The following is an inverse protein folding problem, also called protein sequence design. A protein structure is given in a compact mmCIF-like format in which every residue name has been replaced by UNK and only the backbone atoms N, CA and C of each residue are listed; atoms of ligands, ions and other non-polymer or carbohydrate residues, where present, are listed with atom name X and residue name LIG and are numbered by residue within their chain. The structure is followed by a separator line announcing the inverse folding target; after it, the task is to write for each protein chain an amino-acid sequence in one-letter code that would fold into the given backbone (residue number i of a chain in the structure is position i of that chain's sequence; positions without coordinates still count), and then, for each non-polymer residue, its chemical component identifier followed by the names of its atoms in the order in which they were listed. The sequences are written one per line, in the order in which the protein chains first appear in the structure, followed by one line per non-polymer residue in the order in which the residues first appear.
data_IF_162019148883
#
_entry.id   IF_162019148883
#
_cell.length_a   1.000
_cell.length_b   1.000
_cell.length_c   1.000
_cell.angle_alpha   90.00
_cell.angle_beta   90.00
_cell.angle_gamma   90.00
#
_symmetry.space_group_name_H-M   'P 1'
#
loop_
_entity.id
_entity.type
_entity.pdbx_description
1 polymer ?
#
# COMPACT_ATOMS: atom_id res chain seq x y z
N UNK A 1 33.85 -17.53 -1.72
CA UNK A 1 33.56 -15.94 -1.07
C UNK A 1 32.76 -15.41 -2.76
N UNK A 2 31.65 -15.42 -1.82
CA UNK A 2 30.46 -14.93 -3.34
C UNK A 2 29.67 -13.69 -2.23
N UNK A 3 30.06 -12.68 -3.26
CA UNK A 3 30.17 -11.45 -2.51
C UNK A 3 28.14 -11.38 -2.73
N UNK A 4 27.03 -11.26 -1.57
CA UNK A 4 26.19 -10.43 -1.50
C UNK A 4 25.90 -9.11 -2.35
N UNK A 5 25.54 -9.47 -2.91
CA UNK A 5 25.12 -7.71 -3.75
C UNK A 5 24.27 -7.55 -3.12
N UNK A 6 23.99 -6.33 -1.99
CA UNK A 6 22.95 -5.77 -1.71
C UNK A 6 21.91 -4.99 -2.73
N UNK A 7 21.17 -5.18 -3.33
CA UNK A 7 20.43 -4.14 -4.14
C UNK A 7 19.68 -3.36 -3.11
N UNK A 8 20.50 -1.99 -3.47
CA UNK A 8 19.91 -0.67 -2.68
C UNK A 8 18.90 -0.33 -3.62
N UNK A 9 17.48 -0.25 -3.33
CA UNK A 9 16.79 0.24 -3.73
C UNK A 9 16.96 2.12 -3.85
N UNK A 10 17.50 1.82 -5.38
CA UNK A 10 17.86 3.60 -5.82
C UNK A 10 16.55 4.36 -4.92
N UNK A 11 17.22 5.57 -4.60
CA UNK A 11 16.69 6.79 -3.34
C UNK A 11 16.26 7.81 -4.72
N UNK A 12 15.05 8.19 -4.65
CA UNK A 12 14.41 9.03 -5.51
C UNK A 12 15.70 9.87 -5.97
N UNK A 13 15.59 9.78 -7.75
CA UNK A 13 16.46 9.99 -8.53
C UNK A 13 16.17 11.32 -8.79
N UNK A 14 16.21 12.50 -8.78
CA UNK A 14 15.44 13.23 -9.02
C UNK A 14 16.21 13.95 -10.16
N UNK A 15 16.98 13.24 -10.86
CA UNK A 15 17.48 13.06 -12.21
C UNK A 15 16.67 12.47 -13.47
N UNK A 16 15.55 11.18 -12.48
CA UNK A 16 14.76 10.52 -13.48
C UNK A 16 13.95 11.13 -14.61
N UNK A 17 14.27 11.48 -15.71
CA UNK A 17 13.57 11.80 -17.05
C UNK A 17 11.89 12.22 -16.41
N UNK A 18 11.20 10.74 -16.43
CA UNK A 18 9.82 10.92 -15.96
C UNK A 18 9.04 11.71 -14.62
N UNK A 19 10.46 12.18 -13.77
CA UNK A 19 10.47 12.79 -12.39
C UNK A 19 10.27 14.70 -12.81
N UNK A 20 11.62 14.47 -13.71
CA UNK A 20 11.27 15.92 -14.01
C UNK A 20 10.15 16.72 -15.39
N UNK A 21 9.40 15.53 -15.69
CA UNK A 21 8.31 16.14 -16.66
C UNK A 21 7.18 16.32 -15.56
N UNK A 22 6.95 15.73 -14.26
CA UNK A 22 6.28 15.92 -12.79
C UNK A 22 6.54 16.99 -12.05
N UNK A 23 6.03 18.31 -12.79
CA UNK A 23 6.04 19.48 -11.73
C UNK A 23 5.59 19.00 -10.55
N UNK A 24 6.22 19.20 -9.26
CA UNK A 24 6.27 19.16 -7.85
C UNK A 24 4.64 19.47 -7.52
N UNK A 25 3.84 20.72 -7.85
CA UNK A 25 2.77 21.02 -7.97
C UNK A 25 1.72 20.02 -8.48
N UNK A 26 1.83 19.28 -9.22
CA UNK A 26 1.50 18.29 -10.23
C UNK A 26 1.50 16.93 -8.91
N UNK A 27 2.19 16.85 -8.18
CA UNK A 27 2.35 15.48 -7.53
C UNK A 27 1.96 15.74 -6.17
N UNK A 28 1.91 17.00 -5.41
CA UNK A 28 1.37 17.49 -4.31
C UNK A 28 -0.26 17.29 -4.39
N UNK A 29 -0.74 18.26 -5.53
CA UNK A 29 -2.23 17.96 -5.89
C UNK A 29 -2.43 16.48 -5.78
N UNK A 30 -1.94 15.41 -6.36
CA UNK A 30 -2.59 14.41 -6.36
C UNK A 30 -2.05 13.07 -5.14
N UNK A 31 -1.08 13.67 -4.63
CA UNK A 31 -1.29 12.62 -3.12
C UNK A 31 -2.49 13.15 -2.61
N UNK A 32 -2.37 15.07 -1.89
CA UNK A 32 -3.58 15.44 -1.31
C UNK A 32 -4.81 14.67 -2.01
N UNK A 33 -4.77 14.73 -2.44
CA UNK A 33 -6.28 14.17 -3.18
C UNK A 33 -6.22 12.52 -2.89
N UNK A 34 -5.41 12.13 -3.32
CA UNK A 34 -5.41 10.04 -3.11
C UNK A 34 -5.24 10.26 -1.30
N UNK A 35 -4.60 10.97 -0.26
CA UNK A 35 -4.96 11.05 1.00
C UNK A 35 -6.24 10.69 1.44
N UNK A 36 -6.60 12.15 1.05
CA UNK A 36 -8.43 13.03 1.29
C UNK A 36 -9.55 11.47 1.05
N UNK A 37 -9.14 10.83 -0.06
CA UNK A 37 -9.86 9.51 -0.38
C UNK A 37 -9.57 8.54 0.15
N UNK A 38 -8.40 7.72 0.79
CA UNK A 38 -8.27 6.76 1.92
C UNK A 38 -8.76 7.27 3.08
N UNK A 39 -8.78 8.81 3.14
CA UNK A 39 -9.44 8.67 4.72
C UNK A 39 -10.44 8.91 4.82
N UNK A 40 -11.39 9.13 3.59
CA UNK A 40 -13.00 8.76 3.34
C UNK A 40 -13.32 7.70 3.33
N UNK A 41 -12.62 7.15 2.65
CA UNK A 41 -12.80 5.36 2.43
C UNK A 41 -12.65 4.33 3.61
N UNK A 42 -12.08 4.95 4.72
CA UNK A 42 -11.85 4.44 5.51
C UNK A 42 -12.92 4.71 7.18
N UNK A 43 -13.34 6.18 7.09
CA UNK A 43 -14.02 6.91 7.61
C UNK A 43 -15.81 6.37 7.50
N UNK A 44 -15.88 6.14 6.65
CA UNK A 44 -17.41 5.52 5.60
C UNK A 44 -17.42 4.06 6.05
N UNK A 45 -16.09 3.06 6.22
CA UNK A 45 -16.33 1.66 6.43
C UNK A 45 -15.86 0.81 7.29
N UNK A 46 -14.79 1.81 7.90
CA UNK A 46 -14.58 1.62 9.66
C UNK A 46 -14.95 1.99 10.64
N UNK A 47 -15.70 1.70 11.31
CA UNK A 47 -16.17 1.93 12.84
C UNK A 47 -14.42 2.41 14.41
N UNK A 48 -13.50 2.29 14.08
CA UNK A 48 -12.47 1.85 15.03
C UNK A 48 -12.26 3.42 14.55
N UNK A 49 -12.31 4.00 16.25
CA UNK A 49 -11.80 5.74 16.69
C UNK A 49 -10.50 5.40 17.58
N UNK A 50 -10.14 4.55 17.97
CA UNK A 50 -8.79 4.02 18.78
C UNK A 50 -8.35 2.77 19.06
N UNK A 51 -7.03 2.63 18.76
CA UNK A 51 -6.69 1.28 18.82
C UNK A 51 -5.05 1.36 18.07
N UNK A 52 -4.51 0.18 18.39
CA UNK A 52 -2.91 -0.19 18.07
C UNK A 52 -3.10 -0.70 16.39
N UNK A 53 -2.25 -0.43 15.67
CA UNK A 53 -2.11 -0.27 13.99
C UNK A 53 -0.47 -0.43 13.53
N UNK A 54 -0.05 -1.78 13.26
CA UNK A 54 0.81 -2.04 12.33
C UNK A 54 0.97 -1.73 11.10
N UNK A 55 1.75 -0.92 10.58
CA UNK A 55 2.03 -0.67 9.36
C UNK A 55 2.96 -1.46 9.05
N UNK A 56 2.94 -2.19 8.32
CA UNK A 56 4.23 -3.47 7.40
C UNK A 56 4.70 -2.52 6.22
N UNK A 57 6.05 -3.42 6.02
CA UNK A 57 6.63 -2.10 4.84
C UNK A 57 6.35 -0.92 4.38
N UNK A 58 6.41 -0.22 6.26
CA UNK A 58 6.08 1.44 6.41
C UNK A 58 6.63 2.20 5.11
N UNK A 59 8.07 1.99 4.67
CA UNK A 59 8.81 3.12 4.07
C UNK A 59 9.12 4.31 4.82
N UNK A 60 9.28 5.47 4.56
CA UNK A 60 9.15 6.49 5.32
C UNK A 60 7.96 7.10 5.24
N UNK A 61 6.51 6.63 5.22
CA UNK A 61 5.38 7.04 5.38
C UNK A 61 4.10 5.72 5.63
N UNK A 62 4.59 5.77 7.42
CA UNK A 62 3.76 4.33 8.07
C UNK A 62 2.33 4.60 8.20
N UNK A 63 0.94 6.25 7.49
CA UNK A 63 0.17 6.01 7.41
C UNK A 63 -0.46 6.81 8.34
N UNK A 64 0.57 8.10 9.22
CA UNK A 64 0.03 8.41 10.35
C UNK A 64 -1.03 9.32 10.23
N UNK A 65 -0.97 9.46 8.83
CA UNK A 65 -2.47 10.50 8.49
C UNK A 65 -4.05 9.96 8.18
N UNK A 66 -3.68 8.62 8.28
CA UNK A 66 -5.00 7.54 8.41
C UNK A 66 -5.07 7.19 9.54
N UNK A 67 -4.31 7.20 10.94
CA UNK A 67 -4.33 6.62 12.10
C UNK A 67 -3.45 7.64 12.99
N UNK A 68 -4.13 8.87 13.25
CA UNK A 68 -3.88 10.20 13.91
C UNK A 68 -3.23 9.75 15.41
N UNK A 69 -2.50 10.08 15.77
CA UNK A 69 -2.21 10.39 17.49
C UNK A 69 -2.97 11.31 18.12
N UNK A 70 -3.39 10.93 19.33
CA UNK A 70 -3.46 9.96 20.14
C UNK A 70 -4.12 9.17 20.36
N UNK A 71 -5.06 9.35 19.57
CA UNK A 71 -6.13 8.16 19.23
C UNK A 71 -5.89 6.57 19.17
N UNK A 72 -4.47 6.37 17.88
CA UNK A 72 -3.60 5.46 17.45
C UNK A 72 -2.65 5.45 17.86
N UNK A 73 -2.31 4.42 18.33
CA UNK A 73 -0.99 3.80 18.67
C UNK A 73 -0.11 3.18 17.58
N UNK A 74 0.24 4.15 16.48
CA UNK A 74 1.43 3.33 15.23
C UNK A 74 2.79 2.87 15.87
N UNK A 75 2.53 1.39 15.19
CA UNK A 75 3.88 0.87 15.11
C UNK A 75 4.36 0.79 14.04
N UNK A 76 5.32 1.08 13.43
CA UNK A 76 5.74 1.06 11.96
C UNK A 76 7.13 -0.61 11.74
N UNK A 77 6.82 -1.22 10.55
CA UNK A 77 7.72 -2.35 10.35
C UNK A 77 8.37 -1.97 8.82
N UNK A 78 9.68 -2.24 8.67
CA UNK A 78 10.31 -2.16 7.55
C UNK A 78 11.16 -3.27 7.73
N UNK A 79 11.74 -3.84 6.66
CA UNK A 79 12.89 -4.89 6.18
C UNK A 79 14.05 -3.73 6.04
N UNK A 80 14.12 -2.52 5.86
CA UNK A 80 15.00 -1.63 5.60
C UNK A 80 15.41 -1.07 6.73
N UNK A 81 16.88 -1.41 7.22
CA UNK A 81 17.41 -0.34 8.71
C UNK A 81 17.48 0.59 8.15
N UNK A 82 17.82 1.40 7.58
CA UNK A 82 17.72 3.01 7.13
C UNK A 82 16.58 3.62 7.07
N UNK A 83 15.39 2.93 6.65
CA UNK A 83 13.98 3.37 6.61
C UNK A 83 13.41 3.31 7.80
N UNK A 84 13.95 1.98 8.87
CA UNK A 84 12.89 1.86 10.71
C UNK A 84 14.05 3.38 10.83
N UNK A 85 15.39 3.52 11.09
CA UNK A 85 16.06 4.60 11.62
C UNK A 85 15.28 6.04 11.54
N UNK A 86 14.89 6.13 10.25
CA UNK A 86 14.52 7.24 9.63
C UNK A 86 13.45 7.71 10.41
N UNK A 87 11.94 6.39 9.91
CA UNK A 87 10.57 6.73 11.19
C UNK A 87 10.62 6.88 12.58
N UNK A 88 11.65 6.26 13.33
CA UNK A 88 11.70 6.58 14.38
C UNK A 88 12.45 8.23 14.82
N UNK A 89 13.58 8.89 14.26
CA UNK A 89 14.14 9.57 14.34
C UNK A 89 13.36 10.98 13.57
N UNK A 90 12.56 10.57 13.35
CA UNK A 90 11.34 11.71 12.42
C UNK A 90 10.10 11.65 13.43
N UNK A 91 10.07 10.32 14.28
CA UNK A 91 8.69 10.27 15.09
C UNK A 91 7.17 10.22 14.31
N UNK A 92 7.32 9.30 13.40
CA UNK A 92 6.73 9.39 12.22
C UNK A 92 5.50 8.12 12.56
N UNK A 93 6.06 7.03 13.64
CA UNK A 93 5.56 6.25 13.91
C UNK A 93 5.75 6.53 15.76
N UNK A 94 4.46 5.56 16.60
CA UNK A 94 5.55 5.50 17.82
C UNK A 94 6.70 4.75 18.41
N UNK A 95 6.44 3.53 17.79
CA UNK A 95 7.37 2.62 16.99
C UNK A 95 7.97 2.45 16.04
N UNK A 96 9.05 1.78 15.85
CA UNK A 96 9.35 1.47 14.62
C UNK A 96 10.69 0.26 14.48
N UNK A 97 10.50 -0.85 13.96
CA UNK A 97 10.66 -2.40 14.16
C UNK A 97 11.72 -2.69 12.96
N UNK A 98 12.70 -3.15 12.71
CA UNK A 98 12.99 -4.21 11.85
C UNK A 98 12.43 -5.54 11.73
N UNK A 99 12.17 -5.81 10.14
CA UNK A 99 11.13 -7.04 9.78
C UNK A 99 10.74 -7.43 8.64
N UNK A 100 10.36 -8.81 8.10
CA UNK A 100 9.80 -9.10 6.85
C UNK A 100 8.08 -9.39 7.24
N UNK A 101 7.53 -8.13 6.15
CA UNK A 101 5.86 -9.26 6.26
C UNK A 101 5.03 -9.97 6.70
N UNK A 102 5.99 -11.24 5.97
CA UNK A 102 5.18 -12.61 6.41
C UNK A 102 5.47 -13.23 7.54
N UNK A 103 6.93 -12.73 8.33
CA UNK A 103 7.12 -13.00 9.32
C UNK A 103 7.49 -12.16 10.38
N UNK A 104 6.32 -11.97 11.74
CA UNK A 104 6.73 -10.64 12.67
C UNK A 104 7.07 -10.99 14.00
N UNK A 105 7.83 -10.87 14.83
CA UNK A 105 7.51 -10.98 15.84
C UNK A 105 7.16 -10.40 17.26
N UNK A 106 5.86 -10.01 16.70
CA UNK A 106 4.40 -9.47 17.69
C UNK A 106 3.83 -10.67 17.99
N UNK A 107 3.14 -10.83 19.43
CA UNK A 107 1.97 -11.62 19.74
C UNK A 107 0.99 -11.60 19.22
N UNK A 108 0.09 -13.15 18.83
CA UNK A 108 -1.10 -13.27 18.35
C UNK A 108 -2.18 -11.98 18.78
N UNK A 109 -3.09 -11.37 18.16
CA UNK A 109 -3.92 -10.77 18.53
C UNK A 109 -3.63 -9.45 19.19
N UNK A 110 -2.36 -9.00 18.55
CA UNK A 110 -1.94 -7.85 19.54
C UNK A 110 -2.57 -6.40 19.03
N UNK A 111 -3.03 -6.22 17.57
CA UNK A 111 -3.60 -5.15 16.99
C UNK A 111 -4.64 -4.92 16.35
N UNK A 112 -5.67 -3.58 16.54
CA UNK A 112 -6.58 -3.42 15.87
C UNK A 112 -6.83 -3.34 14.61
N UNK A 113 -5.61 -2.87 13.99
CA UNK A 113 -5.30 -2.64 12.46
C UNK A 113 -4.08 -3.46 12.10
N UNK A 114 -3.79 -4.34 10.55
CA UNK A 114 -3.18 -4.13 10.18
C UNK A 114 -2.94 -3.57 8.92
N UNK A 115 -2.10 -2.62 8.85
CA UNK A 115 -1.80 -1.75 7.41
C UNK A 115 -1.00 -2.38 6.43
N UNK A 116 -0.83 -2.65 4.70
CA UNK A 116 -0.14 -3.27 3.93
C UNK A 116 -0.75 -1.49 3.43
N UNK A 117 0.59 -0.74 2.86
CA UNK A 117 1.02 0.33 1.83
C UNK A 117 1.68 0.29 0.50
N UNK A 118 1.27 0.41 -0.51
CA UNK A 118 1.99 -0.30 -1.39
C UNK A 118 3.16 -1.03 -1.39
N UNK A 119 3.29 -2.37 -0.74
CA UNK A 119 4.36 -2.95 -0.02
C UNK A 119 3.43 -4.58 -0.80
N UNK A 120 2.83 -4.89 -1.13
CA UNK A 120 2.45 -6.43 -1.33
C UNK A 120 2.75 -6.72 -3.18
N UNK A 121 2.69 -5.39 -3.65
CA UNK A 121 3.25 -5.57 -5.00
C UNK A 121 4.76 -5.77 -5.60
N UNK A 122 5.55 -5.69 -4.46
CA UNK A 122 6.73 -6.01 -4.22
C UNK A 122 7.65 -6.98 -3.69
N UNK A 123 6.07 -7.43 -3.01
CA UNK A 123 6.61 -9.15 -1.96
C UNK A 123 5.71 -10.29 -2.92
N UNK A 124 4.94 -9.23 -4.01
CA UNK A 124 4.47 -10.84 -5.27
C UNK A 124 5.45 -11.50 -5.68
N UNK A 125 6.18 -10.02 -6.19
CA UNK A 125 7.80 -10.32 -7.22
C UNK A 125 8.68 -11.11 -6.49
N UNK A 126 8.87 -11.28 -5.21
CA UNK A 126 9.59 -12.03 -4.92
C UNK A 126 9.25 -13.32 -4.09
N UNK A 127 7.57 -13.63 -4.16
CA UNK A 127 6.71 -14.82 -3.88
C UNK A 127 5.21 -14.78 -3.50
N UNK A 128 4.87 -15.37 -2.74
CA UNK A 128 3.32 -15.77 -2.57
C UNK A 128 3.15 -14.89 -1.38
N UNK A 129 2.04 -14.62 -1.47
CA UNK A 129 1.39 -13.30 -0.51
C UNK A 129 0.42 -13.81 0.66
N UNK A 130 0.62 -15.05 0.30
CA UNK A 130 -0.48 -16.08 1.79
C UNK A 130 0.53 -15.70 2.71
N UNK A 131 1.97 -15.99 3.28
CA UNK A 131 2.74 -15.22 4.51
C UNK A 131 2.11 -14.46 4.76
N UNK A 132 1.73 -13.43 3.93
CA UNK A 132 1.90 -11.76 4.62
C UNK A 132 0.03 -11.99 4.78
N UNK A 133 -0.62 -11.99 4.12
CA UNK A 133 -1.84 -12.24 4.75
C UNK A 133 -2.67 -13.27 6.08
N UNK A 134 -1.62 -14.32 6.17
CA UNK A 134 -2.04 -15.09 7.30
C UNK A 134 -1.37 -14.57 8.97
N UNK A 135 0.15 -14.06 8.28
CA UNK A 135 0.67 -13.22 9.32
C UNK A 135 0.13 -12.17 10.03
N UNK A 136 -0.93 -11.32 8.86
CA UNK A 136 -1.52 -9.99 9.36
C UNK A 136 -2.78 -10.85 10.00
N UNK A 137 -3.77 -12.17 9.57
CA UNK A 137 -4.55 -12.70 10.37
C UNK A 137 -4.34 -12.98 11.57
N UNK A 138 -3.09 -13.79 11.78
CA UNK A 138 -2.54 -14.08 13.60
C UNK A 138 -2.59 -13.21 14.24
N UNK A 139 -1.81 -11.76 13.80
CA UNK A 139 -1.77 -10.54 14.35
C UNK A 139 -2.77 -10.07 14.36
N UNK A 140 -4.07 -10.09 14.24
CA UNK A 140 -5.30 -9.25 14.08
C UNK A 140 -6.10 -9.78 15.21
N UNK A 141 -6.49 -8.89 16.25
CA UNK A 141 -7.19 -9.01 17.42
C UNK A 141 -8.81 -9.75 16.70
N UNK A 142 -9.58 -10.52 17.19
CA UNK A 142 -11.02 -10.47 16.64
C UNK A 142 -11.58 -9.20 16.73
N UNK A 143 -12.85 -10.01 14.92
CA UNK A 143 -13.01 -7.99 14.73
C UNK A 143 -12.05 -7.50 14.27
N UNK A 144 -10.43 -7.74 14.48
CA UNK A 144 -9.43 -6.38 13.86
C UNK A 144 -9.81 -6.03 12.34
N UNK A 145 -9.47 -5.28 11.51
CA UNK A 145 -9.16 -5.12 10.22
C UNK A 145 -7.97 -4.74 9.50
N UNK A 146 -7.28 -5.65 8.92
CA UNK A 146 -6.44 -5.79 7.27
C UNK A 146 -6.99 -4.53 6.79
N UNK A 147 -6.11 -3.42 6.41
CA UNK A 147 -6.14 -2.73 5.31
C UNK A 147 -5.14 -2.98 3.95
N UNK A 148 -4.95 -2.73 3.14
CA UNK A 148 -4.07 -2.98 2.12
C UNK A 148 -4.77 -1.66 0.53
N UNK A 149 -3.31 -1.47 0.15
CA UNK A 149 -3.53 0.26 -0.52
C UNK A 149 -2.41 -0.70 -1.58
N UNK A 150 -2.92 -0.78 -2.47
CA UNK A 150 -1.94 -1.36 -3.71
C UNK A 150 -2.40 -1.19 -5.38
N UNK A 151 -1.47 -0.81 -5.97
CA UNK A 151 -1.55 -0.33 -7.55
C UNK A 151 -2.55 -1.81 -7.91
N UNK A 152 -3.86 -1.31 -9.10
CA UNK A 152 -4.38 -2.06 -9.53
C UNK A 152 -3.91 -2.30 -10.75
N UNK A 153 -3.94 -3.67 -11.34
CA UNK A 153 -3.76 -4.38 -12.35
C UNK A 153 -4.43 -3.83 -13.64
N UNK A 154 -5.78 -3.71 -13.68
CA UNK A 154 -6.33 -3.51 -14.62
C UNK A 154 -6.76 -1.84 -15.12
N UNK A 155 -6.20 -1.01 -14.49
CA UNK A 155 -5.79 0.23 -14.74
C UNK A 155 -4.77 0.47 -15.70
N UNK A 156 -5.23 0.98 -17.22
CA UNK A 156 -4.32 1.45 -18.11
C UNK A 156 -2.83 1.40 -17.96
N UNK A 157 -2.27 1.98 -16.64
CA UNK A 157 -0.95 2.28 -16.43
C UNK A 157 -0.38 0.44 -15.84
N UNK A 158 -1.32 0.11 -15.24
CA UNK A 158 -1.11 -1.18 -14.19
C UNK A 158 -1.05 -2.25 -15.20
N UNK A 159 -1.61 -2.45 -16.26
CA UNK A 159 -1.73 -3.36 -17.71
C UNK A 159 -0.47 -2.77 -18.29
N UNK A 160 0.06 -2.07 -18.66
CA UNK A 160 1.27 -0.95 -19.24
C UNK A 160 2.40 -2.09 -18.45
N UNK A 161 2.41 -1.87 -17.20
CA UNK A 161 3.23 -2.53 -16.01
C UNK A 161 3.48 -3.58 -15.98
N UNK A 162 2.30 -4.71 -15.59
CA UNK A 162 2.57 -5.92 -16.07
C UNK A 162 3.00 -6.58 -17.52
N UNK A 163 2.47 -5.61 -18.52
CA UNK A 163 3.30 -6.22 -19.74
C UNK A 163 4.46 -5.75 -19.91
N UNK A 164 5.21 -4.67 -19.35
CA UNK A 164 6.30 -4.35 -19.62
C UNK A 164 7.24 -4.99 -18.69
N UNK A 165 7.25 -5.65 -17.62
CA UNK A 165 7.63 -6.68 -16.85
C UNK A 165 7.98 -8.21 -17.48
N UNK A 166 7.20 -8.16 -18.04
CA UNK A 166 7.32 -9.34 -18.70
C UNK A 166 7.96 -9.66 -20.22
N UNK A 167 7.92 -8.01 -20.68
CA UNK A 167 8.91 -8.21 -21.78
C UNK A 167 10.50 -7.89 -21.29
N UNK A 168 10.45 -7.82 -19.88
CA UNK A 168 12.11 -7.38 -19.30
C UNK A 168 12.75 -6.09 -19.25
N UNK A 169 11.62 -5.32 -19.50
CA UNK A 169 11.69 -3.66 -20.20
C UNK A 169 11.24 -3.02 -19.24
N UNK A 170 10.47 -3.17 -18.04
CA UNK A 170 9.98 -2.80 -16.42
C UNK A 170 11.56 -1.67 -16.24
N UNK A 171 12.27 -2.19 -16.28
CA UNK A 171 13.36 -1.48 -15.30
C UNK A 171 14.03 -0.24 -16.55
N UNK A 172 13.79 -0.74 -17.68
CA UNK A 172 14.09 0.95 -18.69
C UNK A 172 13.17 1.91 -17.94
N UNK A 173 11.54 1.53 -17.92
CA UNK A 173 10.65 2.31 -17.71
C UNK A 173 10.57 2.64 -16.79
N UNK A 174 10.63 1.60 -15.68
CA UNK A 174 10.13 2.66 -14.06
C UNK A 174 11.15 2.98 -13.40
N UNK A 175 12.27 2.08 -13.69
CA UNK A 175 13.80 1.93 -12.90
C UNK A 175 13.89 0.31 -11.99
N UNK A 176 12.75 0.12 -11.80
CA UNK A 176 12.69 -1.62 -10.99
C UNK A 176 11.51 -2.15 -11.16
N UNK A 177 11.78 -3.77 -11.64
CA UNK A 177 11.61 -4.80 -11.79
C UNK A 177 9.99 -5.51 -10.70
N UNK A 178 10.33 -4.69 -9.76
CA UNK A 178 9.18 -5.86 -8.71
C UNK A 178 8.04 -4.67 -8.32
N UNK A 179 7.55 -3.63 -9.36
CA UNK A 179 6.43 -3.18 -9.17
C UNK A 179 5.13 -4.50 -9.78
N UNK A 180 4.67 -5.47 -8.91
CA UNK A 180 3.58 -6.42 -10.04
C UNK A 180 2.26 -5.97 -9.30
N UNK A 181 1.42 -4.76 -10.44
CA UNK A 181 0.17 -4.47 -9.80
C UNK A 181 -0.64 -5.62 -9.48
N UNK A 182 -1.64 -5.27 -8.49
CA UNK A 182 -2.69 -6.76 -8.12
C UNK A 182 -3.98 -6.35 -8.50
N UNK A 183 -4.58 -7.24 -8.65
CA UNK A 183 -6.07 -7.31 -8.78
C UNK A 183 -7.04 -7.67 -7.75
N UNK A 184 -8.31 -7.04 -7.33
CA UNK A 184 -9.46 -7.30 -6.69
C UNK A 184 -9.20 -8.13 -6.58
N UNK A 185 -9.28 -9.19 -7.36
CA UNK A 185 -9.81 -10.58 -7.20
C UNK A 185 -8.67 -11.31 -6.68
N UNK A 186 -7.64 -11.37 -6.84
CA UNK A 186 -6.05 -11.41 -6.24
C UNK A 186 -6.29 -11.20 -4.70
N UNK A 187 -6.49 -9.67 -4.38
CA UNK A 187 -6.50 -9.35 -2.99
C UNK A 187 -7.38 -10.06 -2.42
N UNK A 188 -8.66 -9.99 -2.53
CA UNK A 188 -9.90 -10.86 -2.29
C UNK A 188 -9.54 -12.88 -1.77
N UNK A 189 -8.88 -13.56 -3.18
CA UNK A 189 -8.36 -14.32 -2.69
C UNK A 189 -7.81 -14.92 -1.49
N UNK A 190 -6.60 -13.88 -1.67
CA UNK A 190 -5.76 -14.08 -0.28
C UNK A 190 -6.07 -13.58 0.96
N UNK A 191 -7.32 -12.95 1.10
CA UNK A 191 -7.87 -12.27 2.48
C UNK A 191 -9.02 -13.61 2.35
N UNK A 192 -9.25 -14.13 1.70
CA UNK A 192 -10.47 -15.03 2.09
C UNK A 192 -9.47 -16.43 2.69
N UNK A 193 -8.24 -17.31 2.05
CA UNK A 193 -7.62 -17.82 1.94
C UNK A 193 -7.07 -17.73 3.53
N UNK A 194 -6.59 -16.54 3.82
CA UNK A 194 -6.52 -16.21 5.45
C UNK A 194 -7.52 -16.23 6.42
N UNK A 195 -8.77 -16.63 6.22
CA UNK A 195 -9.83 -16.25 6.93
C UNK A 195 -10.38 -15.39 7.13
N UNK A 196 -9.96 -14.31 6.18
CA UNK A 196 -10.80 -12.70 6.18
C UNK A 196 -11.95 -12.42 5.56
N UNK A 197 -13.02 -11.74 5.86
CA UNK A 197 -14.06 -11.59 4.86
C UNK A 197 -13.71 -9.75 4.24
N UNK A 198 -14.12 -9.71 2.75
CA UNK A 198 -13.23 -8.50 2.79
C UNK A 198 -14.10 -8.03 1.55
N UNK A 199 -13.70 -6.64 1.16
CA UNK A 199 -14.30 -6.11 0.51
C UNK A 199 -13.30 -5.13 -0.02
N UNK A 200 -13.13 -4.69 -1.89
CA UNK A 200 -11.92 -3.86 -2.44
C UNK A 200 -12.83 -2.84 -2.78
N UNK A 201 -12.15 -1.57 -3.01
CA UNK A 201 -12.84 -0.43 -3.32
C UNK A 201 -11.27 0.68 -4.24
N UNK A 202 -11.51 0.98 -5.54
CA UNK A 202 -11.25 2.02 -6.33
C UNK A 202 -10.55 3.19 -5.08
N UNK A 203 -9.58 3.73 -5.07
CA UNK A 203 -8.97 4.89 -4.08
C UNK A 203 -9.39 6.10 -4.56
N UNK A 204 -8.62 5.53 -6.30
CA UNK A 204 -8.17 7.27 -7.63
C UNK A 204 -8.55 5.36 -8.64
N UNK A 205 -8.76 6.56 -9.61
CA UNK A 205 -8.46 6.59 -11.24
C UNK A 205 -7.47 7.46 -11.81
N UNK A 206 -7.11 8.07 -11.13
CA UNK A 206 -5.69 8.91 -11.40
C UNK A 206 -4.69 8.64 -11.27
N UNK A 207 -3.70 8.68 -11.84
CA UNK A 207 -1.99 8.57 -11.61
C UNK A 207 -1.42 9.81 -11.94
N UNK A 208 -0.62 9.44 -10.72
CA UNK A 208 0.31 11.14 -10.26
C UNK A 208 1.10 11.74 -11.50
N UNK A 209 1.23 10.77 -12.71
CA UNK A 209 2.09 11.44 -13.80
C UNK A 209 1.32 11.87 -14.77
N UNK A 210 0.00 12.03 -14.26
CA UNK A 210 -1.16 12.50 -15.37
C UNK A 210 -1.50 13.75 -15.51
N UNK A 211 -1.59 14.77 -16.50
CA UNK A 211 -1.40 16.18 -16.06
C UNK A 211 -2.88 16.59 -15.32
N UNK A 212 -2.53 17.63 -14.67
CA UNK A 212 -3.33 17.93 -13.63
C UNK A 212 -5.07 18.29 -14.17
N UNK A 213 -5.19 18.74 -15.17
CA UNK A 213 -6.63 18.89 -16.12
C UNK A 213 -7.35 17.55 -15.94
N UNK A 214 -6.32 16.35 -16.23
CA UNK A 214 -6.90 14.99 -16.80
C UNK A 214 -7.34 14.78 -15.12
N UNK A 215 -6.21 15.07 -14.13
CA UNK A 215 -6.67 14.59 -12.84
C UNK A 215 -8.31 15.01 -12.28
N UNK A 216 -8.18 16.34 -12.77
CA UNK A 216 -9.42 16.92 -12.44
C UNK A 216 -10.74 16.60 -12.55
N UNK A 217 -10.36 16.08 -14.05
CA UNK A 217 -11.74 15.45 -15.00
C UNK A 217 -12.10 13.83 -14.09
N UNK A 218 -11.28 12.87 -13.50
CA UNK A 218 -10.96 11.81 -13.14
C UNK A 218 -11.89 11.75 -11.39
N UNK A 219 -11.01 12.73 -10.87
CA UNK A 219 -11.40 12.77 -9.44
C UNK A 219 -12.96 12.90 -9.12
N UNK A 220 -13.93 13.12 -9.74
CA UNK A 220 -15.50 12.96 -9.97
C UNK A 220 -15.63 11.64 -9.70
N UNK A 221 -15.07 10.72 -10.70
CA UNK A 221 -15.32 9.56 -10.70
C UNK A 221 -14.80 8.42 -9.66
N UNK A 222 -13.92 9.12 -9.14
CA UNK A 222 -13.46 8.64 -7.68
C UNK A 222 -14.74 8.27 -6.53
N UNK A 223 -15.82 8.72 -6.50
CA UNK A 223 -16.81 9.19 -5.68
C UNK A 223 -17.20 7.20 -5.93
N UNK A 224 -17.14 6.63 -7.43
CA UNK A 224 -18.25 5.72 -7.80
C UNK A 224 -16.65 4.62 -7.23
N UNK A 225 -15.82 4.57 -6.66
CA UNK A 225 -14.69 3.48 -6.35
C UNK A 225 -15.26 2.70 -5.48
N UNK A 226 -16.31 2.52 -4.87
CA UNK A 226 -16.56 2.26 -3.71
C UNK A 226 -17.93 0.57 -4.27
N UNK A 227 -18.33 0.54 -5.48
CA UNK A 227 -18.94 -0.22 -6.37
C UNK A 227 -18.08 -1.64 -6.72
N UNK A 228 -18.28 -2.57 -6.93
CA UNK A 228 -17.61 -3.44 -6.88
C UNK A 228 -17.04 -3.62 -8.64
N UNK A 229 -17.47 -3.34 -9.70
CA UNK A 229 -17.20 -3.18 -10.64
C UNK A 229 -16.13 -2.09 -11.08
N UNK A 230 -16.45 -0.79 -10.83
CA UNK A 230 -16.03 -0.10 -10.75
C UNK A 230 -14.43 0.35 -9.99
N UNK A 231 -14.37 -0.56 -9.36
CA UNK A 231 -13.07 -0.86 -8.23
C UNK A 231 -12.11 -1.60 -9.24
N UNK A 232 -12.48 -2.42 -10.37
CA UNK A 232 -11.82 -3.21 -10.99
C UNK A 232 -10.85 -2.13 -11.82
N UNK A 233 -11.41 -1.17 -12.53
CA UNK A 233 -10.50 0.03 -13.03
C UNK A 233 -9.46 0.86 -12.05
N UNK A 234 -9.65 0.79 -11.55
CA UNK A 234 -8.83 1.71 -9.78
C UNK A 234 -7.43 1.50 -10.37
N UNK A 235 -6.91 2.70 -10.42
CA UNK A 235 -5.54 2.77 -10.30
C UNK A 235 -4.74 2.27 -8.86
N UNK A 236 -5.70 2.45 -7.99
CA UNK A 236 -5.12 2.53 -6.23
C UNK A 236 -6.30 1.65 -5.73
N UNK A 237 -5.75 0.23 -5.54
CA UNK A 237 -7.24 -0.17 -5.00
C UNK A 237 -6.67 -0.57 -3.38
N UNK A 238 -7.86 -0.25 -2.66
CA UNK A 238 -7.97 -0.42 -1.25
C UNK A 238 -9.11 -1.72 -0.59
N UNK A 239 -8.12 -2.70 -0.40
CA UNK A 239 -8.92 -3.72 0.51
C UNK A 239 -8.85 -3.51 1.80
N UNK A 240 -10.51 -3.79 2.21
CA UNK A 240 -10.31 -3.72 3.31
C UNK A 240 -11.21 -5.11 3.99
N UNK A 241 -10.35 -5.67 4.92
CA UNK A 241 -10.80 -7.27 5.07
C UNK A 241 -10.60 -7.47 6.47
N UNK A 242 -11.98 -8.12 7.32
CA UNK A 242 -11.90 -8.13 8.83
C UNK A 242 -11.71 -9.41 9.29
N UNK A 243 -11.64 -9.56 10.46
CA UNK A 243 -11.25 -10.91 11.36
C UNK A 243 -12.55 -10.73 11.78
N UNK A 244 -13.03 -12.49 11.84
CA UNK A 244 -14.40 -12.72 12.53
C UNK A 244 -14.18 -12.10 14.48
N UNK A 245 -15.30 -11.64 14.70
CA UNK A 245 -14.93 -11.72 16.08
C UNK A 245 -15.25 -13.01 17.04
#
# INVERSE_FOLDING_TARGET
MTASGSMRAAPHDPDNVLDRLSRESTLELHYRHVMRREQALLAARLSISRGDVLSVGAGLYPGRHLFPAPAFRLVAVDSDPERVACVARMARADEAHLGYAGNLHFAPASFDVVLYRLVLHHVAYQGPLAPCFDEAARLLRPGGVLIALEPGLWHPVGLGLALANRAEIATAIHGTPDDIPLSPRRLRSEARAAGLSSEVHAVTYSWRRMPPRVQRVLAPLDALGSRPRAALLGHTLMLIARKPG
#
